data_IF_848204602669
#
_entry.id   IF_848204602669
#
_cell.length_a   1.000
_cell.length_b   1.000
_cell.length_c   1.000
_cell.angle_alpha   90.00
_cell.angle_beta   90.00
_cell.angle_gamma   90.00
#
_symmetry.space_group_name_H-M   'P 1'
#
loop_
_entity.id
_entity.type
_entity.pdbx_description
1 polymer ?
#
# COMPACT_ATOMS: atom_id res chain seq x y z
N UNK A 1 -1.12 1.42 -5.34
CA UNK A 1 0.12 1.23 -4.48
C UNK A 1 -0.90 0.55 -3.36
N UNK A 2 0.27 -0.43 -2.33
CA UNK A 2 -0.08 -1.09 -0.85
C UNK A 2 1.28 -0.97 -0.21
N UNK A 3 1.41 -1.26 0.91
CA UNK A 3 2.07 -1.17 2.28
C UNK A 3 1.90 -1.51 3.31
N UNK A 4 2.23 -2.07 4.76
CA UNK A 4 2.60 -2.21 5.56
C UNK A 4 3.51 -1.60 6.28
N UNK A 5 2.43 -0.54 7.36
CA UNK A 5 3.97 0.26 7.76
C UNK A 5 3.84 0.30 9.73
N UNK A 6 4.52 0.22 10.16
CA UNK A 6 4.65 0.37 11.77
C UNK A 6 5.47 2.15 12.16
N UNK A 7 4.91 3.34 12.40
CA UNK A 7 5.52 3.71 12.80
C UNK A 7 6.54 3.91 14.52
N UNK A 8 7.45 4.77 14.43
CA UNK A 8 8.16 4.43 15.83
C UNK A 8 7.97 5.64 16.21
N UNK A 9 7.47 6.79 15.70
CA UNK A 9 7.36 8.08 16.18
C UNK A 9 6.23 8.68 16.08
N UNK A 10 5.77 9.77 16.59
CA UNK A 10 4.54 10.55 16.20
C UNK A 10 5.24 11.43 15.12
N UNK A 11 6.56 11.75 15.01
CA UNK A 11 7.23 12.81 14.22
C UNK A 11 6.59 12.67 12.36
N UNK A 12 6.66 13.71 11.53
CA UNK A 12 6.46 13.62 10.01
C UNK A 12 7.48 12.64 9.71
N UNK A 13 6.93 12.13 8.66
CA UNK A 13 7.90 11.39 7.72
C UNK A 13 7.40 11.44 6.07
N UNK A 14 8.08 10.93 5.04
CA UNK A 14 7.77 10.76 3.77
C UNK A 14 7.93 9.03 3.73
N UNK A 15 6.43 8.38 3.49
CA UNK A 15 6.31 7.07 2.92
C UNK A 15 7.10 6.62 1.71
N UNK A 16 6.74 7.42 0.46
CA UNK A 16 7.22 7.13 -0.52
C UNK A 16 7.30 8.84 -1.07
N UNK A 17 8.11 8.91 -1.49
CA UNK A 17 8.68 9.42 -2.92
C UNK A 17 9.01 9.48 -4.30
N UNK A 18 8.05 10.20 -4.99
CA UNK A 18 8.70 10.11 -6.70
C UNK A 18 9.35 11.02 -7.63
N UNK A 19 10.32 10.97 -8.41
CA UNK A 19 11.26 11.97 -8.67
C UNK A 19 11.62 11.16 -10.16
N UNK A 20 11.87 12.63 -10.72
CA UNK A 20 12.14 12.10 -12.11
C UNK A 20 13.88 12.19 -12.11
N UNK A 21 14.18 12.52 -11.32
CA UNK A 21 16.10 12.86 -11.17
C UNK A 21 16.03 11.77 -9.62
N UNK A 22 17.47 11.70 -9.52
CA UNK A 22 18.35 10.67 -8.37
C UNK A 22 18.61 11.95 -7.59
N UNK A 23 18.65 12.90 -7.21
CA UNK A 23 19.14 14.18 -6.77
C UNK A 23 17.62 14.37 -5.73
N UNK A 24 16.09 14.85 -6.62
CA UNK A 24 15.30 14.75 -6.08
C UNK A 24 14.67 16.33 -7.00
N UNK A 25 15.48 16.67 -8.17
CA UNK A 25 15.47 17.73 -8.59
C UNK A 25 14.05 17.84 -9.70
N UNK A 26 13.66 18.75 -10.24
CA UNK A 26 12.87 18.62 -10.93
C UNK A 26 11.51 18.23 -11.16
N UNK A 27 10.85 17.37 -12.00
CA UNK A 27 9.35 16.87 -11.18
C UNK A 27 9.78 15.76 -9.99
N UNK A 28 8.97 16.02 -9.10
CA UNK A 28 8.53 15.36 -7.93
C UNK A 28 7.47 15.60 -6.85
N UNK A 29 6.99 14.65 -6.46
CA UNK A 29 6.01 14.70 -5.63
C UNK A 29 6.47 13.66 -4.37
N UNK A 30 5.61 13.53 -3.60
CA UNK A 30 5.19 13.10 -1.97
C UNK A 30 4.18 12.57 -2.17
N UNK A 31 3.91 11.04 -3.27
CA UNK A 31 2.62 10.90 -3.42
C UNK A 31 1.71 10.12 -1.65
N UNK A 32 2.87 10.05 -1.01
CA UNK A 32 2.08 9.43 0.67
C UNK A 32 3.15 9.49 1.67
N UNK A 33 2.68 10.22 3.12
CA UNK A 33 3.29 10.09 3.55
C UNK A 33 2.84 10.95 5.26
N UNK A 34 3.23 11.58 6.30
CA UNK A 34 2.82 12.02 7.19
C UNK A 34 2.70 13.96 7.48
N UNK A 35 1.70 13.96 7.60
CA UNK A 35 1.87 15.35 7.98
C UNK A 35 2.21 15.61 9.24
N UNK A 36 2.44 16.73 9.70
CA UNK A 36 2.70 17.36 11.02
C UNK A 36 2.38 16.81 12.61
N UNK A 37 0.93 16.73 12.05
CA UNK A 37 0.11 16.25 13.22
C UNK A 37 -0.20 14.66 13.34
N UNK A 38 0.50 13.71 12.28
CA UNK A 38 0.57 12.67 12.38
C UNK A 38 -0.54 11.94 11.37
N UNK A 39 -0.89 12.79 10.96
CA UNK A 39 -1.89 11.96 9.68
C UNK A 39 -1.20 11.85 8.65
N UNK A 40 -1.76 10.23 8.50
CA UNK A 40 -1.90 9.65 7.03
C UNK A 40 -2.27 10.77 5.67
N UNK A 41 -1.50 11.27 4.99
CA UNK A 41 -2.00 11.96 4.14
C UNK A 41 -1.38 11.50 2.41
N UNK A 42 -2.21 11.35 1.62
CA UNK A 42 -1.84 11.25 0.08
C UNK A 42 -2.39 12.19 -0.75
N UNK A 43 -1.38 12.11 -1.65
CA UNK A 43 -1.78 13.71 -2.61
C UNK A 43 -1.66 13.32 -4.15
N UNK A 44 -1.80 13.88 -5.00
CA UNK A 44 -2.72 14.21 -6.02
C UNK A 44 -2.31 15.37 -6.66
N UNK A 45 -1.46 15.45 -8.05
CA UNK A 45 -1.41 16.55 -8.91
C UNK A 45 -2.24 16.98 -10.02
N UNK A 46 -2.37 18.35 -10.39
CA UNK A 46 -3.36 19.09 -11.17
C UNK A 46 -5.11 18.63 -11.03
N UNK A 47 -5.76 18.97 -10.00
CA UNK A 47 -5.33 20.16 -9.50
C UNK A 47 -4.89 19.37 -8.16
N UNK A 48 -4.42 20.25 -7.28
CA UNK A 48 -3.51 20.00 -6.01
C UNK A 48 -4.76 19.53 -5.23
N UNK A 49 -5.04 18.31 -4.55
CA UNK A 49 -6.20 18.15 -4.22
C UNK A 49 -4.85 16.93 -3.07
N UNK A 50 -5.41 16.71 -1.56
CA UNK A 50 -4.72 15.35 -0.41
C UNK A 50 -5.82 15.13 0.24
N UNK A 51 -5.93 13.72 0.48
CA UNK A 51 -6.65 12.86 1.47
C UNK A 51 -6.23 13.05 2.83
N UNK A 52 -6.40 13.37 3.62
CA UNK A 52 -5.67 12.99 5.32
C UNK A 52 -6.99 12.27 5.77
N UNK A 53 -6.16 11.37 5.97
CA UNK A 53 -6.87 10.26 6.49
C UNK A 53 -6.65 10.51 8.10
N UNK A 54 -6.55 9.57 8.86
CA UNK A 54 -6.68 9.16 10.55
C UNK A 54 -5.01 9.17 11.16
N UNK A 55 -4.63 9.51 12.44
CA UNK A 55 -3.68 10.03 12.97
C UNK A 55 -3.47 8.35 13.45
N UNK A 56 -2.43 8.09 13.33
CA UNK A 56 -1.61 6.39 13.43
C UNK A 56 -1.52 6.12 14.42
N UNK A 57 -1.85 4.91 15.19
CA UNK A 57 -1.08 4.72 16.55
C UNK A 57 0.45 4.17 16.29
N UNK A 58 1.07 4.77 17.20
CA UNK A 58 2.66 4.20 17.01
C UNK A 58 2.73 3.08 17.64
N UNK A 59 3.84 2.14 16.91
CA UNK A 59 4.14 0.54 17.21
C UNK A 59 3.02 -0.16 17.12
N UNK A 60 1.74 0.24 16.06
CA UNK A 60 0.95 -0.70 15.80
C UNK A 60 1.22 -1.02 14.29
N UNK A 61 1.16 -1.77 13.42
CA UNK A 61 1.51 -2.23 12.30
C UNK A 61 -0.24 -2.08 11.77
N UNK A 62 -0.20 -1.20 10.71
CA UNK A 62 -1.52 -0.48 10.01
C UNK A 62 -1.10 -0.60 8.41
N UNK A 63 -2.34 -1.89 7.32
CA UNK A 63 -2.00 -1.46 6.11
C UNK A 63 -2.43 -0.16 5.66
N UNK A 64 -1.77 0.76 4.51
CA UNK A 64 -1.88 1.79 3.89
C UNK A 64 -2.14 1.10 2.61
N UNK A 65 -2.91 2.28 1.50
CA UNK A 65 -2.99 1.84 -0.04
C UNK A 65 -3.24 2.77 -0.63
N UNK A 66 -3.08 3.15 -1.52
CA UNK A 66 -3.83 4.43 -2.60
C UNK A 66 -4.24 3.89 -3.71
N UNK A 67 -5.48 4.16 -4.14
CA UNK A 67 -5.32 3.56 -5.71
C UNK A 67 -6.38 4.89 -6.79
N UNK A 68 -5.61 5.08 -7.77
CA UNK A 68 -6.16 5.35 -8.96
C UNK A 68 -6.44 5.16 -10.06
N UNK A 69 -7.30 6.36 -10.73
CA UNK A 69 -8.23 6.19 -12.31
C UNK A 69 -8.46 7.30 -12.66
N UNK A 70 -8.15 7.90 -13.85
CA UNK A 70 -8.81 9.23 -14.07
C UNK A 70 -10.72 9.32 -14.07
N UNK A 71 -10.98 8.16 -13.88
CA UNK A 71 -12.72 8.16 -13.07
C UNK A 71 -12.59 8.44 -11.80
N UNK A 72 -11.74 7.62 -10.52
CA UNK A 72 -12.34 7.75 -9.72
C UNK A 72 -11.36 8.54 -9.16
N UNK A 73 -10.19 9.24 -9.33
CA UNK A 73 -9.76 9.61 -9.05
C UNK A 73 -8.58 9.05 -7.50
N UNK A 74 -7.42 9.63 -7.26
CA UNK A 74 -6.93 9.51 -5.98
C UNK A 74 -7.99 8.82 -5.05
N UNK A 75 -7.54 7.31 -4.07
CA UNK A 75 -8.57 6.91 -3.10
C UNK A 75 -7.50 6.57 -2.31
N UNK A 76 -6.91 6.82 -0.65
CA UNK A 76 -6.87 6.44 0.39
C UNK A 76 -7.60 5.64 1.41
N UNK A 77 -7.12 3.80 1.51
CA UNK A 77 -7.45 3.10 2.22
C UNK A 77 -6.30 3.03 3.55
N UNK A 78 -7.00 2.64 4.44
CA UNK A 78 -6.48 1.88 5.66
C UNK A 78 -6.86 1.57 6.75
N UNK A 79 -6.30 0.04 6.51
CA UNK A 79 -6.08 -0.95 7.19
C UNK A 79 -8.20 -1.36 5.81
N UNK A 80 -7.69 -1.37 4.79
CA UNK A 80 -9.22 -1.93 4.11
C UNK A 80 -9.85 -1.42 3.71
N UNK A 81 -10.05 0.09 4.43
CA UNK A 81 -11.32 0.82 4.37
C UNK A 81 -11.14 2.21 3.62
N UNK A 82 -11.95 2.56 2.89
CA UNK A 82 -11.33 3.76 2.35
C UNK A 82 -12.21 5.17 3.54
N UNK A 83 -10.70 5.73 3.24
CA UNK A 83 -10.89 6.99 3.95
C UNK A 83 -11.12 8.25 3.72
N UNK A 84 -11.13 8.28 2.49
CA UNK A 84 -11.16 9.62 1.35
C UNK A 84 -11.16 9.18 -0.10
N UNK A 85 -11.52 10.10 -0.90
CA UNK A 85 -11.37 9.66 -2.51
C UNK A 85 -11.50 11.32 -2.99
N UNK A 86 -10.41 11.75 -4.10
CA UNK A 86 -10.66 13.21 -4.46
C UNK A 86 -11.48 13.47 -5.60
N UNK A 87 -12.05 12.34 -6.09
CA UNK A 87 -13.18 12.51 -7.22
C UNK A 87 -12.10 12.73 -8.64
N UNK A 88 -13.30 12.25 -9.72
CA UNK A 88 -12.43 12.13 -11.23
C UNK A 88 -11.30 13.51 -11.04
N UNK A 89 -10.39 13.12 -11.86
CA UNK A 89 -9.82 14.03 -12.03
C UNK A 89 -8.35 13.35 -12.43
N UNK A 90 -6.91 14.22 -13.42
CA UNK A 90 -6.10 13.46 -14.18
C UNK A 90 -5.18 13.88 -13.08
N UNK A 91 -4.28 12.94 -12.72
CA UNK A 91 -3.13 13.06 -11.84
C UNK A 91 -1.47 12.83 -13.06
N UNK A 92 -1.29 14.33 -13.48
CA UNK A 92 -0.46 14.37 -14.52
C UNK A 92 0.72 13.99 -14.37
N UNK A 93 1.71 12.87 -14.32
CA UNK A 93 2.47 12.44 -14.07
C UNK A 93 3.34 12.27 -15.53
N UNK A 94 4.54 12.95 -15.57
CA UNK A 94 5.96 12.97 -16.62
C UNK A 94 5.94 11.53 -17.15
N UNK A 95 5.66 11.81 -18.82
CA UNK A 95 6.00 10.04 -19.32
C UNK A 95 6.95 9.82 -19.18
N UNK A 96 8.01 9.59 -18.18
CA UNK A 96 9.22 9.48 -18.23
C UNK A 96 9.44 8.45 -16.70
N UNK A 97 11.00 7.67 -16.96
CA UNK A 97 11.24 6.82 -15.85
C UNK A 97 11.06 7.74 -14.40
N UNK A 98 10.18 7.41 -13.80
CA UNK A 98 10.86 8.11 -12.30
C UNK A 98 11.45 6.95 -10.78
N UNK A 99 12.08 7.52 -10.10
CA UNK A 99 12.63 6.64 -9.38
C UNK A 99 11.63 7.19 -7.88
N UNK A 100 11.84 5.51 -7.25
CA UNK A 100 10.84 5.69 -5.96
C UNK A 100 11.81 5.71 -4.91
N UNK A 101 12.21 6.13 -3.77
CA UNK A 101 12.21 6.11 -2.43
C UNK A 101 11.27 5.82 -1.57
N UNK A 102 11.72 5.25 -0.28
CA UNK A 102 10.86 4.71 0.68
C UNK A 102 11.39 5.02 1.76
N UNK A 103 10.53 5.56 2.55
CA UNK A 103 11.02 6.07 3.83
C UNK A 103 11.78 7.45 3.94
N UNK A 104 12.10 7.85 2.73
CA UNK A 104 12.53 9.46 2.69
C UNK A 104 12.53 10.01 1.75
N UNK A 105 12.47 11.41 1.78
CA UNK A 105 12.30 12.75 0.52
C UNK A 105 13.70 12.92 0.39
N UNK A 106 14.11 12.85 -1.02
CA UNK A 106 15.15 13.63 -1.58
C UNK A 106 15.36 14.81 -1.40
N UNK A 107 16.56 15.35 -1.26
CA UNK A 107 16.79 16.73 -1.00
C UNK A 107 16.66 18.15 -1.89
N UNK A 108 16.35 17.28 -3.41
CA UNK A 108 16.66 18.13 -4.42
C UNK A 108 15.14 19.05 -4.06
N UNK A 109 15.17 20.55 -4.78
CA UNK A 109 14.01 21.35 -5.15
C UNK A 109 12.99 21.12 -5.33
N UNK A 110 11.86 21.72 -5.47
CA UNK A 110 10.65 21.76 -6.22
C UNK A 110 9.47 20.43 -6.41
N UNK A 111 9.85 19.70 -5.14
CA UNK A 111 8.70 18.58 -4.88
C UNK A 111 7.45 19.12 -4.21
N UNK A 112 6.09 18.75 -4.75
CA UNK A 112 5.25 18.86 -4.14
C UNK A 112 4.42 17.80 -3.17
N UNK A 113 4.81 18.39 -1.88
CA UNK A 113 4.28 17.89 -0.96
C UNK A 113 2.89 17.86 -0.14
N UNK A 114 2.34 19.05 -0.64
CA UNK A 114 1.18 19.07 0.05
C UNK A 114 1.15 19.63 1.57
N UNK A 115 0.49 19.04 2.23
CA UNK A 115 0.49 19.07 3.57
C UNK A 115 1.58 17.54 4.15
N UNK A 116 1.99 16.66 3.44
CA UNK A 116 3.04 15.77 3.82
C UNK A 116 4.47 16.76 4.38
N UNK A 117 4.50 16.42 5.71
CA UNK A 117 6.07 16.60 5.86
C UNK A 117 7.20 15.87 5.61
N UNK A 118 7.98 16.84 4.49
CA UNK A 118 8.83 16.09 4.12
C UNK A 118 10.02 15.52 4.97
N UNK A 119 10.71 14.37 4.87
CA UNK A 119 11.96 14.52 5.14
C UNK A 119 11.68 12.73 5.72
N UNK A 120 12.35 11.99 6.51
CA UNK A 120 13.18 10.46 7.10
C UNK A 120 11.61 10.38 7.85
N UNK A 121 11.08 8.55 7.00
CA UNK A 121 9.82 8.33 7.93
C UNK A 121 10.97 7.59 9.22
N UNK A 122 10.25 7.46 10.41
CA UNK A 122 10.82 6.90 11.52
C UNK A 122 10.41 5.39 11.71
N UNK A 123 10.29 4.39 11.08
CA UNK A 123 9.72 2.48 11.55
C UNK A 123 9.57 1.70 10.62
N UNK A 124 9.14 1.04 10.61
CA UNK A 124 9.37 -0.42 9.74
C UNK A 124 7.81 0.07 8.49
N UNK A 125 8.93 -0.57 7.72
CA UNK A 125 8.01 -0.56 5.98
C UNK A 125 7.63 -1.91 5.60
N UNK A 126 6.91 -2.66 5.46
CA UNK A 126 6.70 -4.18 4.93
C UNK A 126 5.60 -4.29 3.23
N UNK A 127 5.92 -5.72 3.11
CA UNK A 127 5.23 -6.04 2.02
C UNK A 127 5.01 -4.59 1.18
N UNK A 128 5.83 -4.07 0.50
CA UNK A 128 5.69 -2.88 -0.51
C UNK A 128 5.15 -3.42 -2.08
N UNK A 129 3.89 -3.24 -2.37
CA UNK A 129 3.42 -3.48 -3.45
C UNK A 129 2.97 -1.93 -4.48
N UNK A 130 3.34 -2.40 -5.77
CA UNK A 130 2.70 -1.20 -6.50
C UNK A 130 2.45 -1.95 -8.10
N UNK A 131 1.02 -1.18 -8.36
CA UNK A 131 0.23 -1.98 -9.62
C UNK A 131 -0.10 -0.98 -10.66
N UNK A 132 -0.11 -1.65 -11.94
CA UNK A 132 -0.64 -1.09 -13.10
C UNK A 132 -1.92 -0.49 -13.17
N UNK A 133 -2.50 -1.07 -12.06
CA UNK A 133 -4.59 -0.26 -12.84
C UNK A 133 -5.02 -0.33 -11.08
N UNK A 134 -5.88 0.08 -11.12
CA UNK A 134 -7.08 0.55 -9.83
C UNK A 134 -6.96 -1.04 -9.68
N UNK A 135 -6.90 -1.20 -8.06
CA UNK A 135 -8.01 -2.27 -7.50
C UNK A 135 -9.01 -1.74 -7.15
N UNK A 136 -9.81 -2.71 -7.22
CA UNK A 136 -11.15 -2.80 -5.97
C UNK A 136 -11.12 -2.69 -4.90
N UNK A 137 -12.12 -2.15 -4.02
CA UNK A 137 -12.30 -1.83 -2.29
C UNK A 137 -11.67 -3.76 -1.82
N UNK A 138 -12.64 -4.15 -2.67
CA UNK A 138 -12.43 -6.13 -2.21
C UNK A 138 -10.81 -6.02 -1.95
N UNK A 139 -9.99 -5.97 -3.42
CA UNK A 139 -8.50 -6.65 -4.03
C UNK A 139 -8.11 -5.89 -2.82
N UNK A 140 -8.39 -4.21 -2.09
CA UNK A 140 -7.42 -3.76 -1.51
C UNK A 140 -7.50 -4.65 0.08
N UNK A 141 -9.00 -4.81 0.47
CA UNK A 141 -9.07 -5.63 1.32
C UNK A 141 -8.45 -7.01 1.90
N UNK A 142 -8.08 -7.51 0.61
CA UNK A 142 -7.77 -9.11 0.87
C UNK A 142 -5.98 -8.60 1.03
N UNK A 143 -5.50 -7.73 0.79
CA UNK A 143 -4.18 -7.32 0.82
C UNK A 143 -3.76 -7.01 2.68
N UNK A 144 -4.90 -6.71 3.31
CA UNK A 144 -5.04 -6.63 4.24
C UNK A 144 -4.86 -8.27 5.46
N UNK A 145 -5.08 -9.06 4.74
CA UNK A 145 -4.76 -10.38 5.22
C UNK A 145 -3.70 -10.90 4.77
N UNK A 146 -2.82 -10.52 3.98
CA UNK A 146 -1.25 -10.62 3.60
C UNK A 146 -0.48 -10.73 4.55
N UNK A 147 -0.59 -9.94 6.02
CA UNK A 147 0.28 -10.38 6.96
C UNK A 147 -0.01 -11.34 7.97
N UNK A 148 -0.90 -11.94 7.47
CA UNK A 148 -1.52 -13.62 8.33
C UNK A 148 -0.51 -14.67 7.44
N UNK A 149 -0.52 -14.38 6.19
CA UNK A 149 -0.24 -15.30 5.46
C UNK A 149 1.63 -15.64 5.64
N UNK A 150 2.18 -15.23 6.36
CA UNK A 150 3.81 -15.59 6.55
C UNK A 150 3.98 -15.18 8.05
N UNK A 151 3.02 -15.90 8.61
CA UNK A 151 3.02 -15.41 10.14
C UNK A 151 3.67 -17.04 11.01
N UNK A 152 3.28 -17.91 10.03
CA UNK A 152 3.00 -19.50 10.97
C UNK A 152 2.64 -19.49 11.55
N UNK A 153 1.40 -19.03 11.66
CA UNK A 153 0.05 -19.44 12.61
C UNK A 153 -1.32 -19.39 11.04
N UNK A 154 -1.97 -20.51 11.48
CA UNK A 154 -3.28 -20.02 10.50
C UNK A 154 -4.18 -19.06 11.07
N UNK A 155 -4.21 -18.13 9.85
CA UNK A 155 -5.06 -17.22 9.87
C UNK A 155 -7.09 -17.85 10.07
N UNK A 156 -7.76 -17.16 9.86
CA UNK A 156 -8.67 -16.90 9.93
C UNK A 156 -9.28 -16.97 8.15
N UNK A 157 -8.39 -16.98 7.24
CA UNK A 157 -8.85 -16.91 6.06
C UNK A 157 -7.71 -17.79 5.13
N UNK A 158 -6.97 -18.89 6.13
CA UNK A 158 -5.62 -19.68 5.64
C UNK A 158 -6.65 -21.12 5.97
N UNK A 159 -5.79 -21.95 4.69
CA UNK A 159 -6.65 -23.32 4.66
C UNK A 159 -5.76 -24.41 4.81
N UNK A 160 -4.20 -23.63 4.82
CA UNK A 160 -3.19 -24.36 5.45
C UNK A 160 -2.50 -23.36 6.21
N UNK A 161 -1.56 -23.79 7.32
CA UNK A 161 -0.53 -22.40 7.88
C UNK A 161 0.06 -21.76 6.58
N UNK A 162 -0.03 -20.12 6.40
CA UNK A 162 0.73 -19.45 5.55
C UNK A 162 -0.21 -19.79 4.42
N UNK A 163 -1.05 -20.45 3.93
CA UNK A 163 -1.42 -20.60 2.67
C UNK A 163 -3.21 -21.26 2.54
N UNK A 164 -3.89 -20.74 1.61
CA UNK A 164 -5.13 -20.91 0.83
C UNK A 164 -6.00 -19.86 1.32
N UNK A 165 -7.52 -19.86 0.87
CA UNK A 165 -8.50 -18.54 0.91
C UNK A 165 -8.24 -17.38 0.10
N UNK A 166 -7.85 -16.12 0.88
CA UNK A 166 -7.05 -15.33 0.14
C UNK A 166 -5.44 -14.95 0.30
N UNK A 167 -4.62 -15.83 0.97
CA UNK A 167 -3.49 -16.42 1.17
C UNK A 167 -2.89 -16.36 -0.99
N UNK A 168 -1.75 -17.06 -0.57
CA UNK A 168 -1.29 -17.95 -1.88
C UNK A 168 -1.68 -18.89 -1.95
N UNK A 169 -1.60 -19.52 -2.91
CA UNK A 169 -2.29 -21.22 -2.97
C UNK A 169 -1.45 -22.02 -2.81
N UNK A 170 -1.85 -22.74 -1.81
CA UNK A 170 -1.37 -23.98 -1.14
C UNK A 170 -0.66 -25.12 -2.17
N UNK A 171 0.72 -25.58 -1.68
CA UNK A 171 1.10 -26.93 -2.45
C UNK A 171 0.60 -27.86 -2.51
N UNK A 172 0.82 -28.90 -3.18
CA UNK A 172 0.19 -30.27 -3.17
C UNK A 172 0.97 -31.07 -2.14
N UNK A 173 -0.15 -31.35 -1.31
CA UNK A 173 -0.20 -32.31 0.05
C UNK A 173 -0.60 -31.17 1.02
N UNK A 174 -0.36 -29.99 1.13
CA UNK A 174 -1.36 -29.18 2.10
C UNK A 174 -2.95 -29.27 2.11
N UNK A 175 -3.05 -28.74 3.63
CA UNK A 175 -4.38 -28.85 3.69
C UNK A 175 -5.11 -27.55 2.75
N UNK A 176 -6.98 -27.85 2.08
CA UNK A 176 -7.19 -26.98 1.30
C UNK A 176 -9.00 -26.73 1.80
N UNK A 177 -9.97 -26.05 1.29
CA UNK A 177 -11.48 -26.56 1.55
C UNK A 177 -11.67 -26.28 0.02
N UNK A 178 -11.29 -25.33 -0.66
CA UNK A 178 -12.05 -25.48 -1.91
C UNK A 178 -10.83 -25.40 -3.05
N UNK A 179 -10.76 -25.68 -4.17
CA UNK A 179 -9.94 -26.39 -5.25
C UNK A 179 -9.25 -24.68 -5.45
N UNK A 180 -9.74 -23.50 -5.46
CA UNK A 180 -9.11 -22.59 -5.64
C UNK A 180 -8.10 -22.18 -4.76
N UNK A 181 -7.67 -22.79 -3.36
CA UNK A 181 -6.66 -22.75 -2.60
C UNK A 181 -5.61 -23.29 -2.84
N UNK A 182 -5.92 -24.14 -4.24
CA UNK A 182 -4.52 -25.23 -4.47
C UNK A 182 -4.27 -24.90 -5.62
N UNK A 183 -2.22 -25.05 -5.66
CA UNK A 183 -1.79 -24.22 -6.47
C UNK A 183 -2.23 -25.76 -7.72
N UNK A 184 -2.95 -25.01 -9.01
CA UNK A 184 -2.82 -25.88 -10.15
C UNK A 184 -2.91 -27.63 -10.02
N UNK A 185 -4.10 -27.90 -9.16
CA UNK A 185 -4.34 -29.27 -8.67
C UNK A 185 -6.16 -28.86 -7.82
N UNK A 186 -6.45 -30.16 -7.47
CA UNK A 186 -7.66 -30.31 -7.02
C UNK A 186 -7.85 -30.24 -5.56
N UNK A 187 -8.49 -29.44 -4.86
CA UNK A 187 -8.77 -30.16 -2.75
C UNK A 187 -9.85 -31.21 -3.24
N UNK A 188 -8.78 -32.27 -3.11
CA UNK A 188 -9.41 -33.81 -2.51
C UNK A 188 -9.18 -34.13 -1.41
N UNK A 189 -10.25 -34.08 -0.43
CA UNK A 189 -10.11 -35.01 0.92
C UNK A 189 -9.24 -34.25 1.41
N UNK A 190 -9.95 -32.78 1.51
CA UNK A 190 -9.18 -31.67 2.42
C UNK A 190 -7.60 -31.45 1.98
N UNK A 191 -7.44 -31.87 0.87
CA UNK A 191 -5.93 -32.13 0.74
C UNK A 191 -5.60 -31.04 -0.60
N UNK A 192 -4.44 -30.66 -1.26
CA UNK A 192 -4.47 -30.58 -2.25
C UNK A 192 -3.28 -31.54 -3.56
N UNK A 193 -4.20 -32.22 -3.85
CA UNK A 193 -3.63 -33.51 -4.98
C UNK A 193 -4.11 -33.42 -6.55
N UNK A 194 -3.23 -33.78 -6.84
CA UNK A 194 -3.48 -34.15 -8.73
C UNK A 194 -4.25 -35.08 -8.81
#
# INVERSE_FOLDING_TARGET
MSLWVQRTSTGEGTLVHQSSQTDGDGWCTVPIGFSSTGNITATAWKPDKQITGPVLSINAWTHIATTYSPTNGLILYVNGTSVGGTGAQNNDAPSEVVILTLGNSLSGGGCSSQSIATGTFYGYLDEFRVYSRELSATEIYALTKDKTCFDGIMGDDETDIDCGGSCFKCAVGQNCILTKDCNNVLCTNDICAS
#
